data_IF_123349984643
#
_entry.id   IF_123349984643
#
_cell.length_a   1.000
_cell.length_b   1.000
_cell.length_c   1.000
_cell.angle_alpha   90.00
_cell.angle_beta   90.00
_cell.angle_gamma   90.00
#
_symmetry.space_group_name_H-M   'P 1'
#
loop_
_entity.id
_entity.type
_entity.pdbx_description
1 polymer ?
#
# COMPACT_ATOMS: atom_id res chain seq x y z
N UNK A 1 10.22 -11.92 -37.56
CA UNK A 1 10.36 -11.19 -36.09
C UNK A 1 10.79 -9.97 -36.32
N UNK A 2 10.21 -8.88 -36.01
CA UNK A 2 10.69 -7.32 -35.54
C UNK A 2 12.01 -7.27 -35.01
N UNK A 3 12.62 -6.54 -34.89
CA UNK A 3 13.76 -6.24 -34.68
C UNK A 3 13.82 -5.37 -32.92
N UNK A 4 14.45 -6.38 -31.81
CA UNK A 4 14.07 -5.72 -30.76
C UNK A 4 14.39 -4.39 -30.65
N UNK A 5 13.41 -3.44 -30.34
CA UNK A 5 13.63 -1.66 -29.96
C UNK A 5 14.21 -1.57 -29.10
N UNK A 6 15.57 -1.02 -29.10
CA UNK A 6 16.37 -0.41 -27.60
C UNK A 6 16.10 0.76 -26.87
N UNK A 7 16.01 0.92 -25.70
CA UNK A 7 15.72 2.28 -25.01
C UNK A 7 16.27 3.35 -25.48
N UNK A 8 17.69 3.65 -26.10
CA UNK A 8 18.35 5.00 -26.84
C UNK A 8 17.37 4.79 -27.99
N UNK A 9 17.02 4.06 -28.84
CA UNK A 9 16.50 4.78 -30.40
C UNK A 9 14.66 4.83 -29.25
N UNK A 10 14.26 4.18 -28.37
CA UNK A 10 13.00 4.89 -27.74
C UNK A 10 13.27 6.82 -27.24
N UNK A 11 13.84 6.70 -27.00
CA UNK A 11 14.79 7.71 -26.46
C UNK A 11 15.05 9.12 -27.31
N UNK A 12 15.53 8.63 -28.53
CA UNK A 12 15.88 9.72 -29.89
C UNK A 12 14.09 9.67 -30.44
N UNK A 13 13.52 8.75 -30.51
CA UNK A 13 12.35 8.98 -31.11
C UNK A 13 11.19 10.04 -30.18
N UNK A 14 11.28 9.83 -28.77
CA UNK A 14 10.71 10.70 -27.74
C UNK A 14 11.05 12.00 -27.51
N UNK A 15 12.40 12.74 -27.82
CA UNK A 15 12.93 13.44 -27.89
C UNK A 15 13.80 13.39 -26.14
N UNK A 16 13.67 11.99 -25.57
CA UNK A 16 14.34 12.06 -24.27
C UNK A 16 16.20 12.22 -24.14
N UNK A 17 16.50 12.09 -23.30
CA UNK A 17 17.75 12.41 -23.20
C UNK A 17 17.82 10.98 -21.99
N UNK A 18 18.74 10.01 -22.09
CA UNK A 18 18.72 8.88 -21.39
C UNK A 18 20.67 8.32 -20.80
N UNK A 19 20.80 8.40 -19.71
CA UNK A 19 22.13 7.96 -19.31
C UNK A 19 21.78 6.33 -19.66
N UNK A 20 23.45 5.67 -19.59
CA UNK A 20 23.70 4.10 -19.89
C UNK A 20 23.14 3.20 -18.81
N UNK A 21 23.19 4.00 -17.51
CA UNK A 21 22.30 3.48 -16.42
C UNK A 21 21.09 3.41 -16.39
N UNK A 22 20.59 4.25 -17.04
CA UNK A 22 19.00 4.04 -17.21
C UNK A 22 18.60 3.59 -18.25
N UNK A 23 19.68 3.19 -19.58
CA UNK A 23 19.19 2.58 -20.18
C UNK A 23 19.48 0.80 -19.70
N UNK A 24 20.46 0.29 -18.75
CA UNK A 24 20.63 -0.91 -18.24
C UNK A 24 19.15 -1.28 -17.29
N UNK A 25 18.73 -0.05 -16.49
CA UNK A 25 17.46 0.09 -15.89
C UNK A 25 16.04 -0.65 -16.94
N UNK A 26 16.46 0.30 -17.82
CA UNK A 26 15.10 -0.13 -18.82
C UNK A 26 14.95 -1.54 -19.57
N UNK A 27 16.07 -2.22 -19.75
CA UNK A 27 16.41 -2.90 -20.67
C UNK A 27 16.87 -4.24 -19.59
N UNK A 28 16.18 -3.99 -18.23
CA UNK A 28 16.49 -5.13 -17.20
C UNK A 28 15.42 -6.18 -17.33
N UNK A 29 15.56 -7.08 -17.43
CA UNK A 29 14.78 -8.47 -17.56
C UNK A 29 13.57 -8.08 -16.46
N UNK A 30 12.45 -9.37 -16.73
CA UNK A 30 11.30 -9.22 -15.74
C UNK A 30 11.51 -10.44 -15.18
N UNK A 31 12.17 -9.59 -13.85
CA UNK A 31 12.43 -10.14 -12.05
C UNK A 31 12.21 -8.58 -11.47
N UNK A 32 11.95 -9.25 -10.27
CA UNK A 32 11.86 -8.40 -9.50
C UNK A 32 13.15 -7.58 -9.61
N UNK A 33 12.81 -6.28 -9.39
CA UNK A 33 14.28 -5.19 -9.26
C UNK A 33 14.12 -4.10 -8.11
N UNK A 34 15.12 -3.46 -7.41
CA UNK A 34 14.99 -2.35 -7.29
C UNK A 34 15.98 -0.85 -7.29
N UNK A 35 15.72 -0.18 -8.07
CA UNK A 35 16.02 1.09 -8.40
C UNK A 35 16.34 2.37 -7.63
N UNK A 36 17.46 2.63 -7.21
CA UNK A 36 17.98 3.26 -6.19
C UNK A 36 18.66 4.46 -7.00
N UNK A 37 17.74 5.60 -6.69
CA UNK A 37 17.95 7.09 -7.53
C UNK A 37 17.68 8.19 -6.69
N UNK A 38 18.61 9.24 -6.72
CA UNK A 38 18.43 10.32 -6.06
C UNK A 38 17.34 11.33 -6.37
N UNK A 39 17.35 12.57 -5.71
CA UNK A 39 16.50 13.40 -6.22
C UNK A 39 17.07 13.57 -7.84
N UNK A 40 15.74 14.19 -8.83
CA UNK A 40 16.07 14.78 -9.99
C UNK A 40 16.83 13.54 -10.91
N UNK A 41 17.35 12.63 -10.37
CA UNK A 41 17.97 11.53 -11.53
C UNK A 41 17.10 11.29 -12.79
N UNK A 42 15.85 11.40 -12.45
CA UNK A 42 14.53 11.10 -13.49
C UNK A 42 14.29 9.55 -12.71
N UNK A 43 14.22 9.54 -12.09
CA UNK A 43 13.11 7.86 -11.58
C UNK A 43 11.80 7.74 -12.33
N UNK A 44 11.29 8.99 -12.51
CA UNK A 44 9.60 8.89 -12.96
C UNK A 44 10.04 8.81 -14.46
N UNK A 45 10.69 9.48 -15.44
CA UNK A 45 11.26 9.11 -16.38
C UNK A 45 11.69 7.49 -16.71
N UNK A 46 12.69 7.49 -15.96
CA UNK A 46 13.12 5.86 -16.31
C UNK A 46 12.08 4.80 -16.39
N UNK A 47 11.19 4.87 -15.35
CA UNK A 47 9.78 4.37 -15.30
C UNK A 47 8.84 4.61 -16.24
N UNK A 48 8.27 5.61 -16.78
CA UNK A 48 8.16 5.76 -18.38
C UNK A 48 8.52 5.10 -19.34
N UNK A 49 9.89 5.16 -19.93
CA UNK A 49 10.48 4.61 -20.85
C UNK A 49 10.76 2.72 -20.60
N UNK A 50 10.60 2.40 -19.28
CA UNK A 50 10.69 0.57 -19.28
C UNK A 50 9.38 0.73 -19.24
N UNK A 51 8.22 0.80 -19.53
CA UNK A 51 6.92 1.03 -19.86
C UNK A 51 6.79 1.28 -21.39
N UNK A 52 7.64 2.41 -22.07
CA UNK A 52 7.32 2.45 -23.30
C UNK A 52 8.08 0.90 -24.20
N UNK A 53 9.37 0.33 -23.59
CA UNK A 53 10.26 -0.20 -23.72
C UNK A 53 9.64 -1.79 -24.21
N UNK A 54 8.82 -2.22 -22.62
CA UNK A 54 8.10 -3.17 -22.76
C UNK A 54 7.18 -3.53 -23.49
N UNK A 55 6.47 -2.31 -23.90
CA UNK A 55 4.91 -2.66 -25.14
C UNK A 55 5.57 -2.54 -26.38
N UNK A 56 6.46 -1.80 -26.77
CA UNK A 56 7.22 -1.51 -27.87
C UNK A 56 8.12 -3.09 -28.20
N UNK A 57 8.31 -3.69 -27.49
CA UNK A 57 9.23 -4.91 -27.95
C UNK A 57 7.95 -6.26 -27.52
N UNK A 58 6.85 -5.74 -27.27
CA UNK A 58 6.12 -6.94 -27.14
C UNK A 58 5.85 -7.74 -25.83
N UNK A 59 6.47 -7.62 -24.16
CA UNK A 59 7.19 -7.84 -23.56
C UNK A 59 5.40 -8.16 -22.80
N UNK A 60 4.67 -6.71 -22.55
CA UNK A 60 3.06 -6.61 -21.97
C UNK A 60 2.62 -5.50 -23.08
N UNK A 61 1.18 -5.81 -23.01
CA UNK A 61 0.42 -4.74 -23.63
C UNK A 61 0.00 -3.68 -22.27
N UNK A 62 0.01 -2.51 -23.25
CA UNK A 62 -0.24 -1.45 -22.22
C UNK A 62 -1.24 -1.56 -20.95
N UNK A 63 -2.16 -2.39 -20.77
CA UNK A 63 -3.27 -2.45 -20.09
C UNK A 63 -2.91 -3.69 -19.17
N UNK A 64 -1.63 -4.36 -19.32
CA UNK A 64 -0.82 -5.61 -18.33
C UNK A 64 0.05 -4.92 -17.36
N UNK A 65 0.45 -3.81 -17.26
CA UNK A 65 0.93 -2.94 -16.79
C UNK A 65 0.23 -2.31 -16.01
N UNK A 66 1.20 -2.27 -14.52
CA UNK A 66 0.21 -1.62 -13.36
C UNK A 66 1.62 -0.50 -13.12
N UNK A 67 0.96 0.46 -12.83
CA UNK A 67 2.17 2.38 -12.31
C UNK A 67 1.35 1.97 -10.94
N UNK A 68 2.02 2.36 -9.53
CA UNK A 68 1.58 2.89 -8.47
C UNK A 68 2.43 4.07 -7.89
N UNK A 69 1.63 4.89 -7.70
CA UNK A 69 2.65 5.81 -6.69
C UNK A 69 1.76 6.88 -5.81
N UNK A 70 2.43 7.66 -5.40
CA UNK A 70 1.95 8.01 -3.73
C UNK A 70 0.74 8.99 -4.04
N UNK A 71 0.68 10.11 -5.26
CA UNK A 71 -0.10 10.82 -5.32
C UNK A 71 -0.92 10.57 -6.31
N UNK A 72 -2.31 11.12 -6.90
CA UNK A 72 -3.37 11.64 -7.80
C UNK A 72 -2.87 12.27 -8.52
N UNK A 73 -1.79 13.46 -8.48
CA UNK A 73 -1.22 13.99 -9.42
C UNK A 73 0.31 13.84 -10.21
N UNK A 74 0.55 12.81 -9.28
CA UNK A 74 2.12 12.40 -9.93
C UNK A 74 1.32 11.13 -11.05
N UNK A 75 0.16 10.53 -10.30
CA UNK A 75 -0.41 9.11 -11.11
C UNK A 75 -0.78 10.06 -12.49
N UNK A 76 -1.47 10.64 -12.39
CA UNK A 76 -1.78 11.71 -13.85
C UNK A 76 -1.11 11.81 -14.99
N UNK A 77 0.36 12.94 -13.92
CA UNK A 77 0.91 13.06 -15.05
C UNK A 77 2.03 12.04 -15.65
N UNK A 78 2.38 10.64 -14.74
CA UNK A 78 2.81 9.88 -15.21
C UNK A 78 2.20 9.12 -16.22
N UNK A 79 0.83 8.95 -16.19
CA UNK A 79 -0.45 8.66 -17.08
C UNK A 79 -0.42 9.18 -18.35
N UNK A 80 -0.35 10.02 -18.54
CA UNK A 80 -0.17 11.59 -19.42
C UNK A 80 0.76 11.22 -20.46
N UNK A 81 2.32 11.36 -19.47
CA UNK A 81 3.49 10.90 -20.34
C UNK A 81 3.54 9.69 -21.22
N UNK A 82 3.07 8.66 -20.43
CA UNK A 82 3.28 7.14 -21.18
C UNK A 82 2.06 7.33 -22.23
N UNK A 83 1.22 7.92 -21.94
CA UNK A 83 0.11 7.49 -22.88
C UNK A 83 0.53 8.61 -24.22
N UNK A 84 1.17 9.96 -24.10
CA UNK A 84 1.86 10.66 -25.40
C UNK A 84 2.84 10.23 -25.91
N UNK A 85 3.79 9.51 -25.38
CA UNK A 85 4.96 8.57 -25.85
C UNK A 85 5.00 7.05 -26.51
N UNK A 86 3.81 6.72 -25.94
CA UNK A 86 2.94 5.76 -26.87
C UNK A 86 2.24 5.71 -28.32
N UNK A 87 2.01 6.76 -27.88
CA UNK A 87 0.97 7.49 -29.33
C UNK A 87 2.27 7.80 -29.86
N UNK A 88 3.59 8.61 -30.09
CA UNK A 88 4.36 8.90 -30.71
C UNK A 88 5.49 7.76 -31.71
N UNK A 89 5.68 6.49 -30.59
CA UNK A 89 5.92 5.50 -31.03
C UNK A 89 4.85 4.88 -31.90
N UNK A 90 3.72 4.63 -31.53
CA UNK A 90 2.61 3.99 -32.19
C UNK A 90 2.88 5.12 -34.01
N UNK A 91 2.76 5.83 -33.98
CA UNK A 91 3.28 6.80 -35.32
C UNK A 91 4.26 6.63 -35.90
N UNK A 92 5.45 6.03 -35.55
CA UNK A 92 6.48 5.90 -36.30
C UNK A 92 6.22 4.49 -36.46
N UNK A 93 5.58 3.74 -36.11
CA UNK A 93 5.31 2.54 -36.57
C UNK A 93 6.07 1.69 -35.68
N UNK A 94 6.49 1.72 -34.63
CA UNK A 94 7.37 1.09 -33.74
C UNK A 94 6.71 0.00 -32.56
N UNK A 95 5.10 0.40 -32.96
CA UNK A 95 4.09 -0.29 -31.92
C UNK A 95 2.91 -0.78 -32.67
N UNK A 96 3.06 -1.53 -32.94
CA UNK A 96 1.82 -2.57 -33.66
C UNK A 96 0.48 -2.91 -33.17
N UNK A 97 -0.77 -2.88 -33.79
CA UNK A 97 -1.74 -3.54 -33.04
C UNK A 97 -2.91 -2.02 -32.33
N UNK A 98 -4.36 -2.59 -32.25
CA UNK A 98 -5.36 -2.26 -32.66
C UNK A 98 -5.67 -1.95 -30.73
N UNK A 99 -4.80 -2.48 -29.99
CA UNK A 99 -4.82 -2.02 -28.57
C UNK A 99 -4.75 -0.31 -28.03
N UNK A 100 -5.46 -0.17 -26.59
CA UNK A 100 -5.29 1.10 -25.76
C UNK A 100 -4.39 1.59 -25.56
N UNK A 101 -4.14 2.61 -25.83
CA UNK A 101 -2.96 2.71 -25.12
C UNK A 101 -2.58 3.70 -23.97
N UNK A 102 -3.63 3.11 -22.95
CA UNK A 102 -3.85 3.18 -21.21
C UNK A 102 -3.35 2.43 -20.66
N UNK A 103 -2.06 3.00 -19.72
CA UNK A 103 -1.47 2.02 -18.90
C UNK A 103 -2.07 2.48 -17.72
N UNK A 104 -2.75 1.84 -16.52
CA UNK A 104 -2.94 1.34 -15.03
C UNK A 104 -2.19 2.39 -14.51
N UNK A 105 -2.04 3.49 -13.94
CA UNK A 105 -1.29 4.22 -13.06
C UNK A 105 -2.21 4.82 -12.09
N UNK A 106 -2.04 4.78 -10.91
CA UNK A 106 -2.89 5.01 -9.83
C UNK A 106 -2.24 5.04 -8.31
N UNK A 107 -3.29 5.66 -7.38
CA UNK A 107 -2.06 6.04 -6.20
C UNK A 107 -2.34 4.33 -5.23
N UNK A 108 -2.02 3.85 -4.20
CA UNK A 108 -1.84 2.72 -3.31
C UNK A 108 -3.20 2.66 -3.09
N UNK A 109 -3.56 3.70 -2.43
CA UNK A 109 -5.07 3.97 -2.10
C UNK A 109 -6.09 3.18 -3.17
N UNK A 110 -6.06 4.12 -4.55
CA UNK A 110 -6.74 3.91 -5.50
C UNK A 110 -6.53 2.34 -6.01
N UNK A 111 -5.64 1.41 -5.98
CA UNK A 111 -5.59 0.43 -5.80
C UNK A 111 -6.17 -0.54 -4.80
N UNK A 112 -5.75 -0.26 -3.51
CA UNK A 112 -6.40 -0.86 -2.85
C UNK A 112 -7.91 -0.57 -2.48
N UNK A 113 -8.47 0.31 -3.22
CA UNK A 113 -10.16 0.43 -3.48
C UNK A 113 -10.51 -0.60 -4.18
N UNK A 114 -9.68 -0.42 -5.95
CA UNK A 114 -10.59 -1.32 -6.63
C UNK A 114 -10.34 -3.14 -6.20
N UNK A 115 -9.11 -3.43 -5.67
CA UNK A 115 -9.02 -4.66 -5.11
C UNK A 115 -10.79 -5.01 -4.17
N UNK A 116 -10.79 -4.22 -3.36
CA UNK A 116 -12.15 -4.19 -2.54
C UNK A 116 -13.02 -3.90 -3.23
N UNK A 117 -13.57 -3.22 -4.21
CA UNK A 117 -14.87 -3.35 -5.29
C UNK A 117 -14.85 -4.03 -6.52
N UNK A 118 -13.72 -5.38 -6.40
CA UNK A 118 -14.08 -6.17 -7.13
C UNK A 118 -14.11 -7.66 -6.65
N UNK A 119 -13.09 -7.44 -5.13
CA UNK A 119 -12.73 -8.74 -4.50
C UNK A 119 -13.82 -8.87 -2.97
N UNK A 120 -14.02 -7.47 -2.45
CA UNK A 120 -14.42 -7.81 -1.28
C UNK A 120 -15.06 -8.41 -0.34
N UNK A 121 -16.05 -8.74 -1.14
CA UNK A 121 -17.38 -9.67 -0.77
C UNK A 121 -16.81 -11.22 -0.54
N UNK A 122 -15.95 -11.90 -0.90
CA UNK A 122 -15.27 -12.30 -0.64
C UNK A 122 -14.58 -12.47 0.99
N UNK A 123 -14.57 -11.11 1.87
CA UNK A 123 -14.06 -11.23 2.75
C UNK A 123 -15.81 -10.34 3.73
N UNK A 124 -16.76 -10.48 3.19
CA UNK A 124 -17.92 -9.47 3.90
C UNK A 124 -17.99 -7.88 3.75
N UNK A 125 -17.17 -7.35 2.46
CA UNK A 125 -17.06 -6.35 3.06
C UNK A 125 -17.84 -5.94 1.32
N UNK A 126 -18.56 -4.88 1.61
CA UNK A 126 -19.51 -4.30 1.01
C UNK A 126 -19.20 -3.68 -0.15
N UNK A 127 -18.71 -4.06 -1.86
CA UNK A 127 -18.45 -3.40 -2.72
C UNK A 127 -18.74 -1.60 -3.00
N UNK A 128 -19.59 -1.07 -2.44
CA UNK A 128 -19.94 -0.13 -2.50
C UNK A 128 -19.73 0.38 -1.89
N UNK A 129 -19.35 0.16 -0.20
CA UNK A 129 -19.30 0.79 0.74
C UNK A 129 -18.52 2.32 0.42
N UNK A 130 -19.08 3.15 1.55
CA UNK A 130 -18.65 4.62 1.14
C UNK A 130 -17.51 4.70 2.10
N UNK A 131 -16.46 5.50 1.28
CA UNK A 131 -15.49 6.03 1.82
C UNK A 131 -15.58 7.25 2.95
N UNK A 132 -15.11 7.12 3.97
CA UNK A 132 -15.36 8.28 4.86
C UNK A 132 -14.34 9.18 5.10
N UNK A 133 -13.98 9.99 5.49
CA UNK A 133 -12.51 11.19 5.91
C UNK A 133 -12.85 11.30 7.63
N UNK A 134 -12.08 11.58 7.84
CA UNK A 134 -11.05 11.89 9.30
C UNK A 134 -12.46 12.19 10.12
N UNK A 135 -13.07 13.21 9.98
CA UNK A 135 -13.51 14.34 10.51
C UNK A 135 -14.60 13.24 10.95
N UNK A 136 -15.62 12.09 10.07
CA UNK A 136 -16.38 11.20 10.06
C UNK A 136 -16.06 10.26 11.14
N UNK A 137 -14.71 9.77 10.86
CA UNK A 137 -13.92 8.35 11.79
C UNK A 137 -14.10 9.47 13.13
N UNK A 138 -13.41 10.23 13.66
CA UNK A 138 -13.44 10.63 14.49
C UNK A 138 -15.09 11.19 15.33
N UNK A 139 -15.85 11.60 14.64
CA UNK A 139 -17.48 11.58 15.10
C UNK A 139 -17.71 10.24 15.46
N UNK A 140 -17.54 9.60 15.01
CA UNK A 140 -17.97 7.79 15.09
C UNK A 140 -17.03 7.26 16.45
N UNK A 141 -15.41 7.59 16.38
CA UNK A 141 -15.35 7.41 17.82
C UNK A 141 -15.80 7.47 18.65
N UNK A 142 -16.11 9.34 19.01
CA UNK A 142 -16.28 9.88 20.01
C UNK A 142 -18.22 9.50 20.40
N UNK A 143 -18.74 9.08 19.56
CA UNK A 143 -20.30 8.43 19.29
C UNK A 143 -20.31 7.14 20.64
N UNK A 144 -19.28 6.44 19.91
CA UNK A 144 -18.90 4.97 20.95
C UNK A 144 -18.42 4.73 22.03
N UNK A 145 -17.11 5.97 22.23
CA UNK A 145 -17.08 6.06 23.38
C UNK A 145 -18.19 6.66 24.61
N UNK A 146 -18.93 7.61 24.06
CA UNK A 146 -19.97 8.24 24.97
C UNK A 146 -20.92 7.36 25.66
N UNK A 147 -21.14 6.01 24.54
CA UNK A 147 -21.98 5.36 24.61
C UNK A 147 -21.73 3.62 25.43
N UNK A 148 -20.47 3.96 25.65
CA UNK A 148 -19.49 2.99 26.08
C UNK A 148 -19.93 2.99 27.40
N UNK A 149 -20.03 2.12 28.22
CA UNK A 149 -20.34 1.85 29.54
C UNK A 149 -19.76 0.00 30.39
N UNK A 150 -18.36 0.94 30.54
CA UNK A 150 -17.91 0.06 31.19
C UNK A 150 -17.12 0.26 32.68
N UNK A 151 -17.91 -0.18 33.88
CA UNK A 151 -17.49 0.56 34.89
C UNK A 151 -15.95 0.14 35.36
N UNK A 152 -15.37 -0.40 34.84
CA UNK A 152 -13.74 -0.96 34.74
C UNK A 152 -13.38 -0.05 33.79
N UNK A 153 -13.44 0.75 33.01
CA UNK A 153 -12.59 1.34 32.10
C UNK A 153 -12.61 2.74 32.75
N UNK A 154 -11.45 2.74 33.47
CA UNK A 154 -11.25 4.26 33.81
C UNK A 154 -10.19 4.98 32.78
N UNK A 155 -10.21 6.21 32.15
CA UNK A 155 -9.44 6.94 31.87
C UNK A 155 -9.53 8.01 32.35
N UNK A 156 -8.24 8.66 32.78
CA UNK A 156 -7.52 9.61 33.31
C UNK A 156 -7.86 11.03 32.27
N UNK A 157 -7.05 10.37 31.62
CA UNK A 157 -7.13 11.79 30.49
C UNK A 157 -8.25 12.44 29.90
N UNK A 158 -8.30 13.74 29.23
CA UNK A 158 -9.33 14.42 28.66
C UNK A 158 -10.32 13.52 27.48
N UNK A 159 -11.34 13.93 27.29
CA UNK A 159 -12.30 12.67 26.36
C UNK A 159 -11.73 12.69 25.14
N UNK A 160 -11.25 13.99 24.53
CA UNK A 160 -10.15 14.28 23.18
C UNK A 160 -9.27 13.24 23.30
N UNK A 161 -8.59 13.49 24.13
CA UNK A 161 -7.13 12.42 24.32
C UNK A 161 -7.46 11.30 23.94
N UNK A 162 -8.61 10.34 24.85
CA UNK A 162 -9.43 9.19 24.57
C UNK A 162 -9.28 8.95 23.24
N UNK A 163 -9.82 9.90 22.67
CA UNK A 163 -10.42 9.37 21.21
C UNK A 163 -9.41 9.99 19.98
N UNK A 164 -8.38 10.13 20.09
CA UNK A 164 -6.99 9.89 19.68
C UNK A 164 -6.10 9.47 19.74
N UNK A 165 -6.06 8.31 20.90
CA UNK A 165 -5.37 7.75 21.49
C UNK A 165 -6.19 6.23 20.91
N UNK A 166 -7.69 5.74 20.67
CA UNK A 166 -8.27 5.11 20.55
C UNK A 166 -7.96 4.85 18.58
N UNK A 167 -8.08 6.48 18.29
CA UNK A 167 -8.02 6.31 16.79
C UNK A 167 -6.21 5.80 16.43
N UNK A 168 -5.34 6.30 16.86
CA UNK A 168 -4.32 6.26 16.48
C UNK A 168 -3.59 4.91 17.24
N UNK A 169 -3.89 4.12 18.45
CA UNK A 169 -4.29 3.09 18.19
C UNK A 169 -4.15 1.75 17.52
N UNK A 170 -5.96 1.93 16.82
CA UNK A 170 -6.35 1.32 16.01
C UNK A 170 -5.95 1.35 14.29
N UNK A 171 -5.11 2.60 14.11
CA UNK A 171 -4.56 2.83 13.17
C UNK A 171 -3.21 2.00 12.46
N UNK A 172 -2.61 2.21 13.78
CA UNK A 172 -1.22 1.54 14.47
C UNK A 172 -1.41 -0.09 14.26
N UNK A 173 -2.36 -0.86 14.67
CA UNK A 173 -2.51 -2.01 14.93
C UNK A 173 -3.10 -2.62 13.61
N UNK A 174 -4.24 -1.94 12.70
CA UNK A 174 -4.21 -1.75 11.15
C UNK A 174 -3.04 -1.80 10.62
N UNK A 175 -2.28 -1.10 10.25
CA UNK A 175 -0.94 -0.67 9.98
C UNK A 175 0.19 -1.93 9.81
N UNK A 176 0.08 -1.96 10.77
CA UNK A 176 1.10 -3.23 11.43
C UNK A 176 0.43 -4.84 11.11
N UNK A 177 -1.04 -4.64 10.38
CA UNK A 177 -1.89 -6.00 10.44
C UNK A 177 -1.75 -7.02 11.70
N UNK A 178 -1.86 -6.62 13.19
CA UNK A 178 -1.81 -7.06 14.25
C UNK A 178 -2.83 -7.72 14.51
N UNK A 179 -3.55 -8.79 14.69
CA UNK A 179 -4.90 -8.90 15.21
C UNK A 179 -5.29 -8.28 16.48
N UNK A 180 -6.25 -8.01 17.02
CA UNK A 180 -6.74 -7.37 18.02
C UNK A 180 -6.98 -8.66 19.20
N UNK A 181 -7.11 -10.36 19.01
CA UNK A 181 -7.15 -11.23 19.61
C UNK A 181 -5.79 -11.49 19.94
N UNK A 182 -4.80 -11.46 19.24
CA UNK A 182 -3.54 -11.65 19.66
C UNK A 182 -3.00 -10.33 20.59
N UNK A 183 -2.90 -9.48 20.33
CA UNK A 183 -2.81 -8.17 21.61
C UNK A 183 -2.80 -8.58 22.59
N UNK A 184 -4.41 -8.77 23.01
CA UNK A 184 -5.19 -8.57 24.09
C UNK A 184 -4.87 -10.23 24.94
N UNK A 185 -4.40 -11.38 24.10
CA UNK A 185 -3.79 -12.47 24.87
C UNK A 185 -2.37 -11.90 25.13
N UNK A 186 -1.56 -11.42 24.63
CA UNK A 186 -0.15 -10.93 24.69
C UNK A 186 -0.80 -10.16 25.91
N UNK A 187 -0.92 -9.51 26.39
CA UNK A 187 -1.47 -8.10 27.02
C UNK A 187 -1.85 -9.17 28.57
N UNK A 188 -2.65 -10.00 28.34
CA UNK A 188 -3.62 -10.93 29.31
C UNK A 188 -2.36 -11.65 30.43
N UNK A 189 -1.38 -12.23 29.38
CA UNK A 189 -0.46 -12.88 29.66
C UNK A 189 1.21 -12.22 30.12
N UNK A 190 1.32 -11.26 30.35
CA UNK A 190 1.78 -9.97 30.91
C UNK A 190 1.24 -10.07 32.17
N UNK A 191 -0.17 -9.37 32.03
CA UNK A 191 -0.90 -9.59 33.60
C UNK A 191 -1.02 -10.31 34.64
N UNK A 192 -1.22 -11.91 34.08
CA UNK A 192 -1.12 -12.97 34.84
C UNK A 192 0.33 -12.70 35.46
N UNK A 193 1.50 -12.68 34.49
CA UNK A 193 2.85 -12.74 35.06
C UNK A 193 3.09 -11.99 36.25
N UNK A 194 2.64 -10.86 36.18
CA UNK A 194 3.00 -9.56 37.45
C UNK A 194 1.75 -9.53 38.41
N UNK A 195 0.85 -10.60 38.27
CA UNK A 195 -0.66 -10.53 39.30
C UNK A 195 0.36 -10.67 40.50
N UNK A 196 1.08 -11.61 40.78
CA UNK A 196 1.44 -12.10 42.18
C UNK A 196 2.62 -11.03 42.66
N UNK A 197 3.50 -9.96 42.01
CA UNK A 197 3.87 -8.63 42.46
C UNK A 197 3.83 -7.75 43.36
N UNK A 198 4.07 -7.24 44.40
CA UNK A 198 3.80 -6.59 45.16
C UNK A 198 2.69 -5.60 44.80
N UNK A 199 2.24 -4.43 45.31
CA UNK A 199 1.72 -3.45 44.90
C UNK A 199 3.32 -2.65 44.83
N UNK A 200 3.42 -1.61 43.94
CA UNK A 200 4.43 -0.59 43.78
C UNK A 200 3.88 -0.05 42.49
N UNK A 201 4.42 1.48 42.58
CA UNK A 201 3.64 2.55 41.63
C UNK A 201 3.94 1.91 40.40
N UNK A 202 4.90 1.41 39.70
CA UNK A 202 5.53 1.28 38.61
C UNK A 202 4.54 0.13 37.84
N UNK A 203 4.67 -0.58 38.82
CA UNK A 203 3.76 -2.30 38.76
C UNK A 203 2.31 -2.32 38.41
N UNK A 204 1.96 -1.03 39.28
CA UNK A 204 0.39 -0.97 39.26
C UNK A 204 -0.27 -0.26 37.93
N UNK A 205 1.22 0.88 37.59
CA UNK A 205 0.82 1.96 36.31
C UNK A 205 1.20 0.45 34.98
N UNK A 206 1.84 -0.18 35.03
CA UNK A 206 1.98 -0.66 34.00
C UNK A 206 0.66 -1.77 33.62
N UNK A 207 -0.02 -2.40 35.08
CA UNK A 207 -1.36 -3.01 35.25
C UNK A 207 -2.20 -2.23 34.33
N UNK A 208 -2.08 -1.20 35.09
CA UNK A 208 -3.66 -0.36 34.72
C UNK A 208 -3.63 -0.14 32.87
N UNK A 209 -2.17 0.05 32.19
CA UNK A 209 -2.30 0.41 30.62
C UNK A 209 -1.92 -0.47 29.92
N UNK A 210 -2.21 -1.93 30.51
CA UNK A 210 -2.36 -3.41 30.12
C UNK A 210 -4.04 -3.42 29.84
N UNK A 211 -4.34 -3.09 31.30
CA UNK A 211 -5.71 -3.16 31.01
C UNK A 211 -6.77 -2.41 30.24
N UNK A 212 -5.96 -0.73 30.22
CA UNK A 212 -6.67 0.42 29.27
C UNK A 212 -6.55 -0.41 27.49
N UNK A 213 -5.68 -0.76 27.40
CA UNK A 213 -5.11 -1.24 26.23
C UNK A 213 -6.04 -2.23 25.70
N UNK A 214 -6.26 -3.30 26.36
CA UNK A 214 -7.29 -4.31 26.61
C UNK A 214 -8.83 -3.66 25.80
N UNK A 215 -9.19 -3.05 26.53
CA UNK A 215 -10.24 -2.25 26.63
C UNK A 215 -10.54 -1.29 25.23
N UNK A 216 -9.33 -0.86 24.96
CA UNK A 216 -9.09 0.31 23.76
C UNK A 216 -9.22 -0.51 22.56
N UNK A 217 -8.70 -1.99 22.53
CA UNK A 217 -8.67 -2.92 21.32
C UNK A 217 -10.54 -3.41 21.21
N UNK A 218 -11.06 -3.50 22.08
CA UNK A 218 -12.49 -4.10 21.84
C UNK A 218 -12.97 -3.01 21.33
N UNK A 219 -13.10 -1.78 21.70
CA UNK A 219 -13.81 -0.22 21.58
C UNK A 219 -13.17 -0.50 19.99
N UNK A 220 -12.49 -0.52 19.68
CA UNK A 220 -11.49 -0.24 18.03
C UNK A 220 -12.56 -1.13 17.41
N UNK A 221 -12.33 -2.32 17.53
CA UNK A 221 -12.99 -4.08 16.89
C UNK A 221 -14.56 -3.52 16.68
N UNK A 222 -14.88 -3.11 17.48
CA UNK A 222 -16.60 -2.46 17.99
C UNK A 222 -16.67 -1.44 17.03
N UNK A 223 -15.69 -0.07 17.21
CA UNK A 223 -16.17 0.71 15.23
C UNK A 223 -15.54 0.14 14.50
N UNK A 224 -14.83 -0.54 14.28
CA UNK A 224 -14.63 -1.11 13.00
C UNK A 224 -15.83 -1.69 12.37
N UNK A 225 -16.28 -2.67 13.00
CA UNK A 225 -17.40 -3.53 12.88
C UNK A 225 -18.74 -2.47 12.24
N UNK A 226 -18.86 -1.65 12.97
CA UNK A 226 -20.33 -1.01 13.10
C UNK A 226 -19.71 -0.21 11.93
N UNK A 227 -18.57 0.48 11.59
CA UNK A 227 -18.83 0.85 10.32
C UNK A 227 -18.58 -0.10 8.83
N UNK A 228 -18.19 -0.84 8.91
CA UNK A 228 -18.56 -2.43 7.86
C UNK A 228 -19.90 -2.44 8.08
N UNK A 229 -20.29 -2.52 9.02
CA UNK A 229 -22.23 -2.79 9.18
C UNK A 229 -22.87 -1.87 8.28
N UNK A 230 -22.66 -0.49 8.29
CA UNK A 230 -23.18 1.01 7.40
C UNK A 230 -22.35 0.85 6.30
N UNK A 231 -21.64 -0.32 6.11
CA UNK A 231 -21.17 0.00 3.99
C UNK A 231 -20.19 1.28 4.16
N UNK A 232 -19.01 1.57 5.40
CA UNK A 232 -18.39 2.46 5.35
C UNK A 232 -17.14 2.16 5.60
N UNK A 233 -16.06 2.46 5.05
CA UNK A 233 -14.98 2.52 5.27
C UNK A 233 -13.93 3.83 5.46
N UNK A 234 -13.01 3.74 6.66
CA UNK A 234 -12.15 4.91 6.09
C UNK A 234 -10.96 4.41 5.45
N UNK A 235 -9.72 5.45 4.98
CA UNK A 235 -8.54 5.05 4.39
C UNK A 235 -8.21 3.61 4.80
N UNK A 236 -7.98 4.22 6.10
CA UNK A 236 -7.17 3.09 6.81
C UNK A 236 -7.63 1.30 6.88
N UNK A 237 -9.24 2.07 6.79
CA UNK A 237 -9.92 0.45 7.00
C UNK A 237 -9.99 -0.20 4.98
N UNK A 238 -9.23 0.91 4.37
CA UNK A 238 -9.75 0.40 2.99
C UNK A 238 -8.52 -0.67 3.03
N UNK A 239 -6.96 0.12 3.16
CA UNK A 239 -5.86 -0.76 2.85
C UNK A 239 -5.65 -1.60 3.51
N UNK A 240 -6.34 -2.25 5.07
CA UNK A 240 -6.04 -2.95 5.89
C UNK A 240 -6.80 -3.96 5.79
N UNK A 241 -7.94 -3.77 4.62
CA UNK A 241 -8.69 -5.18 4.21
C UNK A 241 -8.18 -5.40 3.17
N UNK A 242 -8.03 -4.55 2.22
CA UNK A 242 -7.27 -4.81 0.81
C UNK A 242 -6.19 -5.77 0.70
N UNK A 243 -5.03 -5.35 2.06
CA UNK A 243 -4.44 -6.47 2.32
C UNK A 243 -4.53 -7.30 3.11
N UNK A 244 -5.63 -8.07 3.64
CA UNK A 244 -6.12 -9.02 4.26
C UNK A 244 -6.76 -9.93 3.51
N UNK A 245 -7.49 -9.12 2.51
CA UNK A 245 -8.19 -9.99 1.37
C UNK A 245 -6.56 -10.65 0.79
N UNK A 246 -5.68 -9.58 0.07
CA UNK A 246 -4.88 -10.18 -0.38
C UNK A 246 -3.99 -11.53 0.12
N UNK A 247 -3.99 -11.61 1.33
CA UNK A 247 -3.53 -12.44 2.12
C UNK A 247 -4.32 -13.60 2.42
N UNK A 248 -5.83 -13.78 2.64
CA UNK A 248 -6.53 -14.66 3.05
C UNK A 248 -6.77 -15.20 2.01
N UNK A 249 -6.93 -15.15 0.72
CA UNK A 249 -7.72 -15.09 -0.43
C UNK A 249 -6.55 -15.48 -1.42
N UNK A 250 -6.06 -16.31 -1.71
CA UNK A 250 -4.86 -16.39 -2.49
C UNK A 250 -5.34 -16.39 -4.33
N UNK A 251 -6.44 -16.76 -4.76
CA UNK A 251 -7.26 -16.33 -5.98
C UNK A 251 -6.94 -15.06 -6.03
N UNK A 252 -6.96 -14.19 -5.24
CA UNK A 252 -6.50 -12.24 -5.77
C UNK A 252 -5.45 -12.26 -5.88
N UNK A 253 -4.59 -12.92 -5.71
CA UNK A 253 -3.17 -12.52 -6.67
C UNK A 253 -3.20 -13.55 -7.64
N UNK A 254 -3.23 -14.53 -7.73
CA UNK A 254 -3.39 -15.40 -8.55
C UNK A 254 -4.00 -14.35 -9.96
N UNK A 255 -5.27 -13.70 -9.91
CA UNK A 255 -6.32 -13.34 -10.72
C UNK A 255 -5.17 -11.68 -11.37
N UNK A 256 -4.67 -11.02 -10.04
CA UNK A 256 -3.83 -9.67 -9.86
C UNK A 256 -2.91 -10.19 -10.60
N UNK A 257 -1.94 -11.04 -10.81
CA UNK A 257 -0.77 -11.43 -11.89
C UNK A 257 -1.10 -11.96 -13.05
N UNK A 258 -2.46 -12.06 -13.62
CA UNK A 258 -2.64 -12.71 -14.45
C UNK A 258 -3.06 -11.07 -15.10
N UNK A 259 -4.01 -10.70 -14.57
CA UNK A 259 -4.49 -9.15 -14.92
C UNK A 259 -3.05 -8.40 -15.38
N UNK A 260 -1.50 -8.71 -14.62
CA UNK A 260 -1.27 -6.97 -14.60
C UNK A 260 0.30 -8.29 -14.59
N UNK A 261 1.27 -8.36 -16.13
CA UNK A 261 2.44 -9.01 -16.18
C UNK A 261 3.60 -8.42 -15.19
N UNK A 262 3.08 -6.94 -15.66
CA UNK A 262 4.60 -6.31 -14.87
C UNK A 262 3.90 -5.16 -14.33
N UNK A 263 4.33 -4.76 -12.59
CA UNK A 263 4.23 -3.67 -11.82
C UNK A 263 5.25 -2.71 -11.12
N UNK A 264 5.16 -1.29 -11.59
CA UNK A 264 5.65 -0.55 -11.09
C UNK A 264 5.45 0.11 -9.94
N UNK A 265 6.61 0.83 -8.60
CA UNK A 265 6.05 0.93 -7.84
C UNK A 265 6.89 2.56 -7.20
N UNK A 266 6.44 3.61 -7.60
CA UNK A 266 6.83 4.70 -7.42
C UNK A 266 6.88 5.38 -6.15
N UNK A 267 8.30 5.87 -5.49
CA UNK A 267 8.63 6.59 -4.61
C UNK A 267 8.63 5.56 -3.10
N UNK A 268 9.28 4.24 -3.54
CA UNK A 268 8.96 3.16 -2.59
C UNK A 268 9.54 2.83 -1.49
N UNK A 269 10.31 3.94 -0.86
CA UNK A 269 10.87 4.29 0.16
C UNK A 269 9.49 4.88 1.46
N UNK A 270 8.85 5.38 0.61
CA UNK A 270 6.92 5.99 1.33
C UNK A 270 6.19 4.99 1.50
N UNK A 271 6.66 4.18 1.32
CA UNK A 271 5.91 2.99 1.30
C UNK A 271 5.26 2.23 2.84
N UNK A 272 3.77 2.42 3.15
CA UNK A 272 3.54 1.80 4.38
C UNK A 272 3.37 -0.18 4.55
N UNK A 273 3.23 -0.39 5.94
CA UNK A 273 3.21 -1.69 6.49
C UNK A 273 2.27 -2.63 5.71
N UNK A 274 1.47 -1.92 5.75
CA UNK A 274 0.18 -2.58 5.47
C UNK A 274 0.05 -2.44 3.25
N UNK A 275 0.66 -1.03 3.08
CA UNK A 275 0.76 -1.71 1.38
C UNK A 275 1.89 -2.43 0.90
N UNK A 276 2.80 -2.50 1.76
CA UNK A 276 4.11 -3.56 1.35
C UNK A 276 3.26 -5.07 1.43
N UNK A 277 2.39 -5.53 2.46
CA UNK A 277 1.55 -6.69 2.87
C UNK A 277 1.07 -6.93 1.54
N UNK A 278 -0.36 -6.09 1.36
CA UNK A 278 -0.56 -5.99 0.23
C UNK A 278 -0.19 -5.98 -1.36
N UNK A 279 1.20 -5.50 -1.45
CA UNK A 279 1.33 -5.70 -2.50
C UNK A 279 2.58 -7.49 -2.40
N UNK A 280 3.07 -7.72 -1.34
CA UNK A 280 3.89 -8.87 -1.16
C UNK A 280 2.46 -9.98 -1.51
N UNK A 281 1.41 -10.15 -0.61
CA UNK A 281 0.56 -10.66 -1.07
C UNK A 281 0.24 -11.20 -2.66
N UNK A 282 -0.15 -10.12 -2.96
CA UNK A 282 -0.30 -10.14 -4.65
C UNK A 282 0.54 -10.55 -5.39
N UNK A 283 1.97 -10.27 -5.06
CA UNK A 283 3.09 -10.03 -6.53
C UNK A 283 4.16 -10.16 -5.77
N UNK A 284 4.30 -11.32 -4.78
CA UNK A 284 5.44 -11.55 -4.03
C UNK A 284 6.23 -12.84 -4.68
N UNK A 285 5.44 -13.46 -5.33
CA UNK A 285 6.53 -14.62 -6.34
C UNK A 285 7.04 -14.81 -7.33
N UNK A 286 8.47 -14.10 -7.37
CA UNK A 286 9.08 -14.04 -8.71
C UNK A 286 8.44 -12.84 -9.84
N UNK A 287 7.30 -12.44 -9.20
CA UNK A 287 6.65 -11.60 -10.34
C UNK A 287 7.24 -10.15 -10.62
N UNK A 288 7.46 -10.10 -11.83
CA UNK A 288 7.77 -8.53 -12.29
C UNK A 288 7.95 -7.38 -11.47
N UNK A 289 7.98 -7.16 -10.31
CA UNK A 289 7.97 -5.84 -9.65
C UNK A 289 9.21 -4.94 -9.79
N UNK A 290 8.94 -4.10 -10.28
CA UNK A 290 9.78 -3.12 -10.40
C UNK A 290 9.96 -2.09 -9.18
N UNK A 291 10.45 -1.69 -8.33
CA UNK A 291 10.30 -0.45 -7.75
C UNK A 291 11.54 0.82 -7.20
N UNK A 292 11.15 1.83 -7.51
CA UNK A 292 12.38 2.84 -7.61
C UNK A 292 11.74 3.89 -6.51
N UNK A 293 13.20 4.56 -5.83
CA UNK A 293 12.70 5.38 -4.72
C UNK A 293 14.74 5.40 -4.21
N UNK A 294 14.02 6.61 -3.20
CA UNK A 294 15.65 7.25 -2.89
C UNK A 294 15.76 6.91 -1.35
N UNK A 295 16.17 6.11 -0.45
CA UNK A 295 16.02 5.76 1.02
C UNK A 295 16.58 7.06 1.28
N UNK A 296 17.43 7.64 1.26
CA UNK A 296 17.65 9.52 2.12
C UNK A 296 16.64 10.22 1.66
N UNK A 297 15.15 10.23 1.07
CA UNK A 297 14.22 11.01 0.64
C UNK A 297 13.13 10.02 1.89
N UNK A 298 13.08 9.57 2.26
CA UNK A 298 11.92 9.19 3.14
C UNK A 298 11.96 10.23 4.37
N UNK A 299 10.37 10.71 3.86
CA UNK A 299 9.96 12.10 4.94
C UNK A 299 8.59 11.42 5.61
N UNK A 300 8.40 10.56 5.28
CA UNK A 300 6.46 9.57 5.54
C UNK A 300 7.01 8.59 6.82
N UNK A 301 7.77 8.75 7.59
CA UNK A 301 7.80 7.68 8.57
C UNK A 301 6.65 8.24 10.10
N UNK A 302 6.35 9.06 9.81
CA UNK A 302 4.90 9.33 10.61
C UNK A 302 3.82 8.89 10.05
N UNK A 303 3.51 8.56 9.01
CA UNK A 303 2.46 8.50 8.38
C UNK A 303 2.93 6.58 8.04
N UNK A 304 3.29 5.62 8.83
CA UNK A 304 3.52 4.29 9.03
C UNK A 304 4.84 3.61 7.41
N UNK A 305 5.30 4.52 7.30
CA UNK A 305 6.37 4.50 6.11
C UNK A 305 7.56 3.32 6.86
N UNK A 306 7.53 2.30 6.34
CA UNK A 306 8.72 1.34 6.92
C UNK A 306 10.18 1.78 6.72
N UNK A 307 10.54 1.99 8.24
CA UNK A 307 11.99 2.09 8.03
C UNK A 307 12.67 0.86 7.77
N UNK A 308 13.23 1.15 6.15
CA UNK A 308 14.00 0.41 5.64
C UNK A 308 13.85 -0.34 4.68
N UNK A 309 12.10 0.05 3.91
CA UNK A 309 11.85 -1.12 2.73
C UNK A 309 12.49 -1.29 1.59
N UNK A 310 13.18 -0.09 1.07
CA UNK A 310 13.75 -0.05 0.19
C UNK A 310 14.88 -1.62 0.45
N UNK A 311 15.48 -1.46 1.39
CA UNK A 311 16.93 -2.45 2.04
C UNK A 311 16.16 -4.43 2.17
N UNK A 312 14.51 -4.36 2.44
CA UNK A 312 14.08 -5.10 2.22
C UNK A 312 13.15 -5.82 1.07
N UNK A 313 13.33 -5.12 0.19
CA UNK A 313 12.82 -5.55 -0.78
C UNK A 313 13.02 -6.64 -1.48
N UNK A 314 14.48 -6.64 -1.55
CA UNK A 314 15.12 -8.45 -2.10
C UNK A 314 13.86 -9.85 -1.34
N UNK A 315 13.93 -9.67 0.11
CA UNK A 315 12.89 -10.64 0.78
C UNK A 315 11.15 -10.31 0.57
N UNK A 316 10.74 -8.98 0.33
CA UNK A 316 9.51 -8.82 -0.09
C UNK A 316 8.90 -9.27 -1.34
N UNK A 317 10.14 -9.16 -2.61
CA UNK A 317 9.97 -9.56 -3.56
C UNK A 317 11.16 -10.25 -3.88
N UNK A 318 10.81 -11.75 -3.45
CA UNK A 318 12.00 -12.86 -3.99
C UNK A 318 11.94 -13.20 -5.72
N UNK A 319 13.57 -12.97 -6.11
CA UNK A 319 13.11 -14.23 -7.65
C UNK A 319 14.84 -13.58 -8.30
#
# INVERSE_FOLDING_TARGET
>A
MSKAISAREIAGITGMKITDEQIDIVEAGLTPAVVIAGAGSGKTETMATRVLWLVANGYAKPEEILGLTFTRKAAGELKQRIKRRLQQLRSEGKIEGTFSLEVPVMTYHSYAGNILSEYGLRLGIDTDSELIGEATVWQQAAQILRNWHDDEFRYEQTFKTLIEDLLGFTKNSMEHGIDGAAIISASQKILDRIASLPSEKDVDTVKTVLKQRIKLIEISETLRQERVRRGQLSFDDQMFFAAKLAQEVTEVGQLERAKYKVVLLDEYQDTSQSQIRMLTALFGEGHPVMAVGDPYQAIYGWRGAAIGTIKNFPNDFPG
#
